data_IF_392416087984
#
_entry.id   IF_392416087984
#
_cell.length_a   1.000
_cell.length_b   1.000
_cell.length_c   1.000
_cell.angle_alpha   90.00
_cell.angle_beta   90.00
_cell.angle_gamma   90.00
#
_symmetry.space_group_name_H-M   'P 1'
#
loop_
_entity.id
_entity.type
_entity.pdbx_description
1 polymer ?
#
# COMPACT_ATOMS: atom_id res chain seq x y z
N UNK A 1 1.09 -1.25 -0.04
CA UNK A 1 2.39 -0.77 0.06
C UNK A 1 1.99 0.31 0.93
N UNK A 2 2.84 0.26 2.13
CA UNK A 2 2.46 1.29 3.01
C UNK A 2 3.63 2.03 3.65
N UNK A 3 4.79 1.48 3.37
CA UNK A 3 6.25 2.34 3.34
C UNK A 3 6.99 2.61 1.82
N UNK A 4 8.26 3.25 2.03
CA UNK A 4 8.87 3.56 0.92
C UNK A 4 9.82 2.15 1.12
N UNK A 5 10.01 1.53 1.74
CA UNK A 5 11.03 0.21 1.57
C UNK A 5 9.99 -0.92 0.72
N UNK A 6 8.37 -0.78 1.25
CA UNK A 6 7.53 -1.99 0.30
C UNK A 6 7.31 -1.70 -1.09
N UNK A 7 7.58 -0.20 -1.38
CA UNK A 7 7.57 0.07 -2.93
C UNK A 7 8.55 0.00 -3.43
N UNK A 8 9.73 0.03 -3.48
CA UNK A 8 11.30 -0.37 -3.88
C UNK A 8 11.34 -1.69 -3.64
N UNK A 9 10.84 -2.73 -2.74
CA UNK A 9 10.85 -4.14 -2.91
C UNK A 9 10.09 -4.49 -3.72
N UNK A 10 8.71 -3.91 -4.24
CA UNK A 10 7.84 -4.44 -5.03
C UNK A 10 8.25 -3.77 -5.98
N UNK A 11 8.87 -3.06 -6.59
CA UNK A 11 9.69 -2.71 -7.93
C UNK A 11 10.52 -3.43 -8.18
N UNK A 12 11.78 -3.89 -7.10
CA UNK A 12 12.56 -5.50 -7.73
C UNK A 12 12.01 -6.53 -7.47
N UNK A 13 10.56 -6.71 -7.22
CA UNK A 13 10.29 -8.00 -7.79
C UNK A 13 9.44 -8.29 -8.65
N UNK A 14 8.95 -6.96 -9.46
CA UNK A 14 8.23 -7.14 -10.17
C UNK A 14 9.52 -7.16 -11.34
N UNK A 15 10.73 -6.36 -11.69
CA UNK A 15 11.81 -6.37 -12.58
C UNK A 15 11.83 -8.09 -12.27
N UNK A 16 12.45 -8.28 -11.38
CA UNK A 16 13.27 -9.69 -11.16
C UNK A 16 12.25 -11.20 -11.98
N UNK A 17 10.76 -11.28 -11.69
CA UNK A 17 10.21 -11.97 -12.41
C UNK A 17 9.36 -11.46 -13.19
N UNK A 18 9.51 -10.26 -13.83
CA UNK A 18 9.04 -10.10 -14.91
C UNK A 18 6.81 -10.05 -14.89
N UNK A 19 6.65 -9.54 -13.95
CA UNK A 19 5.70 -10.15 -13.46
C UNK A 19 4.18 -9.33 -14.15
N UNK A 20 4.85 -8.27 -14.77
CA UNK A 20 3.81 -7.24 -15.44
C UNK A 20 3.64 -7.50 -16.46
N UNK A 21 4.58 -9.09 -17.59
CA UNK A 21 4.41 -9.77 -18.78
C UNK A 21 3.51 -10.60 -18.17
N UNK A 22 3.18 -11.25 -16.99
CA UNK A 22 2.07 -12.70 -16.40
C UNK A 22 1.37 -12.08 -16.14
N UNK A 23 0.97 -10.80 -15.60
CA UNK A 23 -0.60 -10.60 -15.05
C UNK A 23 -0.31 -8.95 -14.45
N UNK A 24 -1.91 -8.56 -14.53
CA UNK A 24 -1.86 -7.35 -14.38
C UNK A 24 -1.55 -6.74 -13.11
N UNK A 25 -0.87 -6.05 -12.70
CA UNK A 25 -0.54 -5.58 -10.94
C UNK A 25 -1.26 -4.80 -10.57
N UNK A 26 -1.60 -4.61 -9.34
CA UNK A 26 -1.96 -3.87 -8.60
C UNK A 26 -1.75 -3.27 -7.71
N UNK A 27 -1.42 -1.98 -7.37
CA UNK A 27 -0.79 -1.13 -6.27
C UNK A 27 -1.78 -0.44 -4.60
N UNK A 28 -2.42 -1.62 -4.37
CA UNK A 28 -3.06 -0.75 -3.31
C UNK A 28 -2.04 -0.30 -1.49
N UNK A 29 -2.78 1.02 -1.76
CA UNK A 29 -1.92 1.78 -0.37
C UNK A 29 -2.85 1.11 0.88
N UNK A 30 -2.06 0.91 1.78
CA UNK A 30 -2.38 0.54 3.52
C UNK A 30 -2.71 1.08 4.37
N UNK A 31 -4.10 1.39 4.45
CA UNK A 31 -4.25 2.78 5.40
C UNK A 31 -3.57 2.35 6.83
N UNK A 32 -2.93 3.19 7.00
CA UNK A 32 -2.62 3.16 8.62
C UNK A 32 -3.45 3.05 9.72
N UNK A 33 -3.77 1.76 10.52
CA UNK A 33 -4.24 1.82 11.83
C UNK A 33 -4.44 3.44 12.63
N UNK A 34 -5.79 3.49 12.60
CA UNK A 34 -6.03 4.51 14.03
C UNK A 34 -5.61 4.19 15.29
N UNK A 35 -5.73 5.00 16.31
CA UNK A 35 -5.22 4.08 18.02
C UNK A 35 -6.54 3.39 18.24
N UNK A 36 -7.55 3.84 18.30
CA UNK A 36 -8.40 3.06 18.52
C UNK A 36 -8.55 1.61 17.86
N UNK A 37 -8.33 1.55 16.03
CA UNK A 37 -7.66 0.33 15.91
C UNK A 37 -6.76 -0.46 16.15
N UNK A 38 -6.48 -0.31 17.07
CA UNK A 38 -4.91 -0.83 17.76
C UNK A 38 -5.30 -2.13 18.77
N UNK A 39 -5.29 -3.16 17.95
CA UNK A 39 -5.09 -4.30 19.46
C UNK A 39 -3.66 -4.35 20.23
N UNK A 40 -3.81 -4.65 21.46
CA UNK A 40 -2.07 -5.44 22.06
C UNK A 40 -1.32 -6.37 21.45
N UNK A 41 -2.11 -7.32 20.93
CA UNK A 41 -1.34 -7.89 19.92
C UNK A 41 -0.41 -7.67 18.88
N UNK A 42 -0.75 -6.88 18.11
CA UNK A 42 -0.52 -6.41 17.09
C UNK A 42 1.10 -5.63 17.46
N UNK A 43 2.07 -6.56 16.22
CA UNK A 43 3.05 -5.34 16.22
C UNK A 43 3.75 -4.27 16.41
N UNK A 44 4.24 -3.43 16.68
CA UNK A 44 4.75 -2.04 16.44
C UNK A 44 5.60 -2.42 15.10
N UNK A 45 5.46 -1.16 13.83
CA UNK A 45 5.95 -0.81 12.49
C UNK A 45 7.22 -0.48 13.05
N UNK A 46 8.47 -1.27 12.33
CA UNK A 46 10.06 -1.43 12.39
C UNK A 46 10.10 0.16 12.70
N UNK A 47 11.25 0.11 13.27
CA UNK A 47 11.57 2.04 13.10
C UNK A 47 12.33 2.49 12.12
N UNK A 48 12.77 2.13 11.18
CA UNK A 48 13.63 2.04 10.13
C UNK A 48 12.30 2.09 8.97
N UNK A 49 10.96 2.20 9.03
CA UNK A 49 10.50 1.90 8.08
C UNK A 49 9.98 3.40 7.66
N UNK A 50 9.70 4.25 6.67
CA UNK A 50 9.21 5.61 6.71
C UNK A 50 7.53 5.31 5.80
N UNK A 51 7.04 5.98 6.44
CA UNK A 51 5.41 5.64 5.75
C UNK A 51 5.46 6.17 4.86
N UNK A 52 4.86 5.40 3.47
CA UNK A 52 4.38 6.86 2.23
C UNK A 52 3.09 6.74 2.16
N UNK A 53 2.30 8.10 2.03
CA UNK A 53 1.11 8.50 1.92
C UNK A 53 0.47 8.56 0.61
N UNK A 54 -1.20 7.89 0.49
CA UNK A 54 -1.67 7.28 -0.65
C UNK A 54 -1.29 8.23 -1.67
N UNK A 55 -0.96 9.82 -1.47
CA UNK A 55 -0.74 10.58 -2.48
C UNK A 55 0.74 10.15 -2.80
N UNK A 56 1.58 10.11 -2.33
CA UNK A 56 3.01 10.05 -2.82
C UNK A 56 2.61 8.77 -3.45
N UNK A 57 2.18 7.42 -2.87
CA UNK A 57 2.37 5.95 -3.82
C UNK A 57 1.62 6.73 -5.28
N UNK A 58 0.53 7.20 -5.19
CA UNK A 58 0.15 7.36 -6.77
C UNK A 58 1.18 8.24 -7.52
N UNK A 59 1.67 9.63 -6.91
CA UNK A 59 2.55 10.68 -7.49
C UNK A 59 3.95 9.14 -7.99
N UNK A 60 4.93 8.83 -6.76
CA UNK A 60 5.45 7.84 -7.19
C UNK A 60 5.44 7.16 -8.66
N UNK A 61 4.18 6.27 -8.66
CA UNK A 61 3.69 5.00 -9.65
C UNK A 61 4.26 6.03 -11.11
N UNK A 62 3.20 7.05 -10.62
CA UNK A 62 3.54 8.41 -12.14
C UNK A 62 5.29 8.35 -12.65
N UNK A 63 5.64 8.84 -11.52
CA UNK A 63 7.01 9.60 -11.70
C UNK A 63 8.18 8.26 -12.50
N UNK A 64 7.61 6.84 -11.96
CA UNK A 64 9.21 5.91 -12.10
C UNK A 64 8.35 5.14 -13.26
N UNK A 65 7.00 5.64 -13.75
CA UNK A 65 6.47 4.82 -15.15
C UNK A 65 6.08 3.25 -14.89
N UNK A 66 5.90 3.26 -13.67
CA UNK A 66 5.78 1.75 -13.21
C UNK A 66 4.28 0.89 -13.78
N UNK A 67 4.72 -0.49 -14.13
CA UNK A 67 3.36 -0.55 -15.09
C UNK A 67 2.61 -1.58 -13.97
N UNK A 68 1.68 -0.45 -13.41
CA UNK A 68 0.90 -0.88 -12.26
C UNK A 68 -0.12 -0.13 -11.99
N UNK A 69 -1.27 -1.14 -11.69
CA UNK A 69 -2.46 0.55 -11.86
C UNK A 69 -3.02 0.74 -10.17
N UNK A 70 -3.40 1.47 -9.89
CA UNK A 70 -3.25 2.02 -8.10
C UNK A 70 -4.94 1.69 -8.10
N UNK A 71 -4.92 0.69 -7.15
CA UNK A 71 -6.14 0.40 -6.57
C UNK A 71 -6.52 1.39 -4.81
N UNK A 72 -7.40 1.72 -5.19
CA UNK A 72 -8.13 2.66 -4.15
C UNK A 72 -9.35 1.30 -3.12
N UNK A 73 -8.20 1.58 -2.07
CA UNK A 73 -9.35 0.59 -0.52
C UNK A 73 -10.85 1.37 -0.75
N UNK A 74 -11.25 1.10 -1.54
CA UNK A 74 -13.21 1.76 -1.37
C UNK A 74 -13.87 1.27 -0.54
N UNK A 75 -13.56 0.48 0.49
CA UNK A 75 -14.13 0.36 1.57
C UNK A 75 -13.84 1.28 2.77
N UNK A 76 -13.09 1.83 2.34
CA UNK A 76 -12.27 3.54 3.50
C UNK A 76 -13.16 4.82 3.21
N UNK A 77 -13.41 4.40 2.14
CA UNK A 77 -13.85 5.81 1.18
C UNK A 77 -15.59 5.74 1.62
N UNK A 78 -16.27 4.63 1.55
CA UNK A 78 -17.51 4.48 1.30
C UNK A 78 -18.32 4.54 2.66
N UNK A 79 -17.50 3.46 3.64
CA UNK A 79 -17.85 3.22 5.00
C UNK A 79 -17.00 3.98 6.08
N UNK A 80 -17.93 4.21 7.04
CA UNK A 80 -16.84 4.78 8.39
C UNK A 80 -16.54 4.22 9.29
N UNK A 81 -14.82 4.53 9.65
CA UNK A 81 -13.92 3.37 10.36
C UNK A 81 -14.17 2.98 11.47
N UNK A 82 -15.30 2.95 11.98
CA UNK A 82 -15.78 2.06 12.97
C UNK A 82 -16.75 0.99 12.79
N UNK A 83 -17.42 1.16 11.33
CA UNK A 83 -18.12 0.42 10.85
C UNK A 83 -17.66 -1.09 10.78
N UNK A 84 -17.78 -2.23 11.28
CA UNK A 84 -17.62 -3.43 11.47
C UNK A 84 -18.43 -4.44 10.35
N UNK A 85 -17.80 -5.17 9.58
CA UNK A 85 -18.50 -6.07 8.79
C UNK A 85 -19.19 -5.86 7.12
N UNK A 86 -17.98 -5.08 6.70
CA UNK A 86 -18.17 -4.66 5.32
C UNK A 86 -16.54 -4.93 4.32
#
# INVERSE_FOLDING_TARGET
ISTHEDYEWAKDRIAEHKLDGICELLFSWAHPLEAKQRHPSLKKAPRNMRPISRRELAERIVADGLPVRFQAQLHKIIWPPDQRGV
#
